data_IF_303437096596
#
_entry.id   IF_303437096596
#
_cell.length_a   1.000
_cell.length_b   1.000
_cell.length_c   1.000
_cell.angle_alpha   90.00
_cell.angle_beta   90.00
_cell.angle_gamma   90.00
#
_symmetry.space_group_name_H-M   'P 1'
#
loop_
_entity.id
_entity.type
_entity.pdbx_description
1 polymer ?
#
# COMPACT_ATOMS: atom_id res chain seq x y z
N UNK A 1 46.56 -11.49 -59.59
CA UNK A 1 47.60 -11.81 -57.85
C UNK A 1 46.35 -11.84 -56.71
N UNK A 2 46.75 -12.64 -56.25
CA UNK A 2 46.24 -13.14 -55.20
C UNK A 2 47.10 -13.23 -53.82
N UNK A 3 45.71 -12.70 -52.38
CA UNK A 3 46.58 -12.56 -51.64
C UNK A 3 45.07 -12.45 -50.63
N UNK A 4 45.19 -12.61 -49.35
CA UNK A 4 45.14 -14.09 -48.86
C UNK A 4 43.96 -14.54 -47.87
N UNK A 5 43.33 -15.60 -47.43
CA UNK A 5 42.63 -16.19 -46.68
C UNK A 5 42.88 -16.05 -44.78
N UNK A 6 41.77 -15.61 -44.21
CA UNK A 6 42.11 -15.09 -43.28
C UNK A 6 41.62 -16.45 -42.75
N UNK A 7 42.52 -17.27 -41.79
CA UNK A 7 41.80 -18.61 -40.99
C UNK A 7 40.76 -18.88 -39.78
N UNK A 8 40.13 -17.57 -39.11
CA UNK A 8 39.51 -17.69 -37.90
C UNK A 8 38.51 -16.97 -38.05
N UNK A 9 37.61 -17.45 -38.93
CA UNK A 9 36.23 -16.37 -38.90
C UNK A 9 35.32 -17.34 -37.92
N UNK A 10 34.93 -16.75 -36.33
CA UNK A 10 33.91 -17.06 -35.98
C UNK A 10 32.71 -16.07 -36.56
N UNK A 11 31.74 -16.63 -37.35
CA UNK A 11 30.27 -16.04 -37.55
C UNK A 11 29.33 -16.08 -36.32
N UNK A 12 28.67 -14.44 -36.21
CA UNK A 12 28.01 -14.68 -35.26
C UNK A 12 26.59 -15.60 -35.00
N UNK A 13 26.21 -16.08 -34.16
CA UNK A 13 24.92 -17.00 -33.98
C UNK A 13 23.87 -15.94 -33.99
N UNK A 14 22.88 -16.22 -34.61
CA UNK A 14 21.75 -14.99 -35.37
C UNK A 14 20.50 -15.61 -34.41
N UNK A 15 20.19 -16.72 -33.52
CA UNK A 15 19.46 -17.27 -32.78
C UNK A 15 20.08 -17.34 -30.77
N UNK A 16 21.17 -16.56 -30.93
CA UNK A 16 21.60 -16.96 -29.30
C UNK A 16 20.26 -15.89 -28.22
N UNK A 17 19.53 -16.42 -27.55
CA UNK A 17 18.33 -15.63 -26.69
C UNK A 17 19.64 -15.27 -25.59
N UNK A 18 19.23 -14.08 -25.03
CA UNK A 18 20.09 -13.45 -23.72
C UNK A 18 19.00 -13.97 -22.31
N UNK A 19 20.26 -13.96 -22.03
CA UNK A 19 20.24 -14.49 -20.83
C UNK A 19 19.97 -13.92 -19.48
N UNK A 20 18.69 -13.35 -18.58
CA UNK A 20 18.33 -12.57 -17.96
C UNK A 20 18.82 -12.57 -16.69
N UNK A 21 19.53 -13.50 -15.93
CA UNK A 21 20.24 -13.30 -14.62
C UNK A 21 21.95 -13.11 -14.69
N UNK A 22 22.31 -11.97 -15.67
CA UNK A 22 23.80 -11.46 -15.69
C UNK A 22 23.82 -10.12 -15.04
N UNK A 23 23.26 -9.97 -13.89
CA UNK A 23 23.08 -8.87 -13.42
C UNK A 23 24.09 -8.29 -12.29
N UNK A 24 25.35 -8.03 -11.70
CA UNK A 24 25.74 -6.79 -10.91
C UNK A 24 26.26 -7.39 -9.70
N UNK A 25 27.20 -8.02 -10.19
CA UNK A 25 28.22 -8.31 -8.32
C UNK A 25 29.18 -7.13 -8.42
N UNK A 26 29.15 -5.95 -7.29
CA UNK A 26 29.42 -4.64 -6.91
C UNK A 26 30.14 -5.98 -5.81
N UNK A 27 31.86 -5.69 -5.57
CA UNK A 27 33.29 -5.79 -5.21
C UNK A 27 33.64 -4.44 -4.72
N UNK A 28 33.38 -5.05 -3.18
CA UNK A 28 34.15 -3.99 -1.92
C UNK A 28 35.36 -3.31 -2.49
N UNK A 29 36.39 -2.70 -3.22
CA UNK A 29 38.10 -2.28 -3.10
C UNK A 29 38.05 -1.02 -1.93
N UNK A 30 38.95 -1.43 -0.87
CA UNK A 30 39.56 -0.90 0.11
C UNK A 30 40.33 -0.21 -0.36
N UNK A 31 40.79 1.03 -0.71
CA UNK A 31 41.72 2.14 -1.39
C UNK A 31 41.67 3.01 -0.17
N UNK A 32 43.32 3.09 0.53
CA UNK A 32 43.94 4.30 0.96
C UNK A 32 44.79 4.84 -0.12
N UNK A 33 44.40 6.60 0.20
CA UNK A 33 45.19 7.34 -0.40
C UNK A 33 44.93 9.08 0.20
N UNK A 34 45.78 9.22 1.42
CA UNK A 34 47.09 10.41 1.33
C UNK A 34 46.29 11.49 0.93
N UNK A 35 45.87 12.69 1.88
CA UNK A 35 45.90 13.95 2.04
C UNK A 35 47.32 15.15 2.17
N UNK A 36 47.96 15.90 0.98
CA UNK A 36 49.07 17.17 1.57
C UNK A 36 48.61 18.12 1.30
N UNK A 37 49.09 18.72 2.93
CA UNK A 37 50.01 19.62 3.29
C UNK A 37 49.51 21.17 2.86
N UNK A 38 49.82 21.91 3.90
CA UNK A 38 49.83 23.31 4.20
C UNK A 38 48.84 24.00 5.28
N UNK A 39 49.20 24.19 6.36
CA UNK A 39 50.06 25.23 7.32
C UNK A 39 49.78 27.21 7.32
N UNK A 40 49.24 27.77 7.78
CA UNK A 40 49.68 28.52 9.18
C UNK A 40 48.96 29.76 9.62
N UNK A 41 49.07 30.37 10.98
CA UNK A 41 48.09 30.54 11.54
C UNK A 41 47.70 32.44 11.96
N UNK A 42 47.33 32.47 13.08
CA UNK A 42 46.92 34.15 13.97
C UNK A 42 46.27 33.91 14.85
N UNK A 43 46.65 34.43 16.06
CA UNK A 43 46.30 34.79 17.24
C UNK A 43 45.26 35.96 17.68
N UNK A 44 44.24 35.61 18.92
CA UNK A 44 44.00 36.98 20.04
C UNK A 44 42.67 36.67 20.42
N UNK A 45 42.60 36.31 21.68
CA UNK A 45 43.17 36.58 22.92
C UNK A 45 41.98 37.06 23.97
N UNK A 46 41.88 37.04 25.04
CA UNK A 46 40.53 37.30 26.13
C UNK A 46 40.03 36.96 26.97
N UNK A 47 39.64 36.51 28.02
CA UNK A 47 38.55 36.45 28.78
C UNK A 47 38.45 35.39 29.94
N UNK A 48 39.63 35.39 31.43
CA UNK A 48 38.67 34.21 32.05
C UNK A 48 37.53 34.58 32.84
N UNK A 49 36.61 33.31 33.62
CA UNK A 49 36.34 33.75 34.84
C UNK A 49 35.89 32.45 35.48
N UNK A 50 36.63 32.15 36.56
CA UNK A 50 36.26 30.73 37.50
C UNK A 50 35.57 31.17 38.54
N UNK A 51 34.59 30.51 38.71
CA UNK A 51 34.35 30.35 40.22
C UNK A 51 33.95 28.61 40.87
N UNK A 52 34.40 28.38 41.20
CA UNK A 52 35.02 27.26 42.26
C UNK A 52 33.21 26.86 43.35
N UNK A 53 32.51 26.10 43.34
CA UNK A 53 32.44 25.78 44.87
C UNK A 53 31.69 23.81 44.17
N UNK A 54 32.24 23.30 45.27
CA UNK A 54 33.32 22.57 46.23
C UNK A 54 31.72 21.90 47.14
N UNK A 55 31.41 20.58 47.08
CA UNK A 55 30.87 19.71 48.12
C UNK A 55 31.22 18.44 47.80
N UNK A 56 32.13 17.74 49.10
CA UNK A 56 32.67 16.25 49.42
C UNK A 56 31.46 16.13 50.19
N UNK A 57 31.11 14.50 49.98
CA UNK A 57 30.73 14.06 51.55
C UNK A 57 31.31 12.39 51.43
N UNK A 58 31.63 11.40 52.27
CA UNK A 58 32.65 10.62 52.31
C UNK A 58 32.54 9.57 52.18
N UNK A 59 33.07 8.61 52.34
CA UNK A 59 32.79 6.96 51.39
C UNK A 59 32.49 5.93 52.50
N UNK A 60 32.00 5.21 51.93
CA UNK A 60 32.35 3.39 52.75
C UNK A 60 32.75 2.89 52.17
N UNK A 61 33.69 2.10 52.79
CA UNK A 61 34.95 0.85 51.74
C UNK A 61 33.99 -0.40 52.45
N UNK A 62 34.19 -1.33 51.10
CA UNK A 62 34.62 -2.74 51.49
C UNK A 62 34.72 -3.63 50.06
N UNK A 63 36.22 -4.83 50.68
CA UNK A 63 36.83 -4.84 49.11
C UNK A 63 36.20 -6.48 48.64
N UNK A 64 36.47 -6.39 46.81
CA UNK A 64 37.23 -7.95 46.59
C UNK A 64 36.26 -8.59 45.11
N UNK A 65 36.96 -8.58 44.25
CA UNK A 65 37.18 -9.99 43.00
C UNK A 65 36.61 -9.34 41.77
N UNK A 66 38.25 -10.21 41.13
CA UNK A 66 38.11 -9.98 39.51
C UNK A 66 37.65 -11.02 38.90
N UNK A 67 38.02 -11.00 37.35
CA UNK A 67 36.75 -10.28 36.21
C UNK A 67 35.85 -11.61 35.65
N UNK A 68 34.45 -11.06 35.50
CA UNK A 68 33.80 -12.28 34.35
C UNK A 68 33.07 -11.86 33.57
N UNK A 69 33.46 -12.21 32.13
CA UNK A 69 33.73 -11.88 30.93
C UNK A 69 31.48 -12.41 30.32
N UNK A 70 30.94 -11.46 30.42
CA UNK A 70 29.55 -11.78 30.05
C UNK A 70 29.75 -12.49 28.82
N UNK A 71 29.32 -13.34 28.45
CA UNK A 71 28.60 -13.68 27.01
C UNK A 71 27.65 -13.21 26.81
N UNK A 72 27.35 -12.58 25.35
CA UNK A 72 26.28 -12.11 24.52
C UNK A 72 25.28 -13.04 24.52
N UNK A 73 23.64 -12.27 24.43
CA UNK A 73 22.67 -13.07 24.50
C UNK A 73 22.10 -14.29 23.61
N UNK A 74 22.05 -15.52 24.27
CA UNK A 74 21.20 -16.77 22.55
C UNK A 74 20.19 -15.70 22.70
N UNK A 75 20.25 -16.13 20.68
CA UNK A 75 19.38 -15.85 20.15
C UNK A 75 17.51 -17.34 20.37
N UNK A 76 17.12 -16.79 20.39
CA UNK A 76 16.05 -18.29 20.80
C UNK A 76 15.68 -18.85 19.43
N UNK A 77 15.36 -20.24 19.27
CA UNK A 77 15.73 -20.67 18.22
C UNK A 77 13.97 -20.74 17.73
N UNK A 78 13.56 -20.76 16.81
CA UNK A 78 12.00 -20.90 16.14
C UNK A 78 11.83 -22.17 15.76
N UNK A 79 12.21 -22.98 16.24
CA UNK A 79 12.00 -24.58 15.45
C UNK A 79 10.25 -25.07 16.00
N UNK A 80 9.80 -24.51 17.11
CA UNK A 80 8.63 -24.70 17.48
C UNK A 80 7.39 -24.45 16.95
N UNK A 81 7.39 -23.33 16.20
CA UNK A 81 5.93 -22.48 15.90
C UNK A 81 5.85 -23.21 14.68
N UNK A 82 6.34 -23.64 13.89
CA UNK A 82 6.08 -24.71 12.30
C UNK A 82 5.11 -25.98 12.47
N UNK A 83 5.07 -26.40 13.88
CA UNK A 83 4.37 -27.51 14.27
C UNK A 83 2.90 -26.94 14.95
N UNK A 84 3.01 -26.33 15.56
CA UNK A 84 1.37 -25.54 15.56
C UNK A 84 0.79 -25.14 14.37
N UNK A 85 1.33 -24.65 13.52
CA UNK A 85 0.75 -23.95 11.60
C UNK A 85 0.07 -25.12 11.50
N UNK A 86 0.55 -26.12 11.54
CA UNK A 86 0.24 -27.22 10.65
C UNK A 86 -0.92 -28.55 11.10
N UNK A 87 -1.38 -28.14 12.27
CA UNK A 87 -2.51 -28.32 12.86
C UNK A 87 -3.85 -27.53 12.51
N UNK A 88 -3.55 -26.66 12.64
CA UNK A 88 -4.93 -25.36 12.47
C UNK A 88 -5.18 -25.14 10.69
N UNK A 89 -4.31 -25.78 9.88
CA UNK A 89 -4.75 -25.61 8.41
C UNK A 89 -5.10 -26.95 8.31
N UNK A 90 -5.55 -27.88 8.68
CA UNK A 90 -5.95 -29.32 8.69
C UNK A 90 -7.24 -29.07 9.14
N UNK A 91 -7.06 -28.44 10.80
CA UNK A 91 -8.43 -28.20 11.17
C UNK A 91 -9.48 -27.41 10.47
N UNK A 92 -9.25 -26.56 9.40
CA UNK A 92 -10.21 -25.66 8.77
C UNK A 92 -10.26 -25.64 7.54
N UNK A 93 -9.65 -27.13 6.72
CA UNK A 93 -9.88 -27.88 5.69
C UNK A 93 -10.76 -29.11 6.05
N UNK A 94 -10.80 -29.60 7.08
CA UNK A 94 -11.93 -30.52 7.69
C UNK A 94 -13.23 -30.46 7.93
N UNK A 95 -13.17 -28.63 8.45
CA UNK A 95 -14.66 -27.78 8.65
C UNK A 95 -15.56 -27.46 7.73
N UNK A 96 -14.38 -26.91 6.24
CA UNK A 96 -14.64 -26.52 4.91
C UNK A 96 -15.66 -27.80 4.34
N UNK A 97 -14.58 -28.53 4.48
CA UNK A 97 -15.62 -29.57 3.73
C UNK A 97 -16.50 -30.41 4.34
N UNK A 98 -16.82 -30.12 6.29
CA UNK A 98 -18.13 -31.03 6.65
C UNK A 98 -19.12 -30.21 6.20
N UNK A 99 -18.69 -28.90 6.44
CA UNK A 99 -19.95 -27.49 6.08
C UNK A 99 -20.64 -27.67 4.79
N UNK A 100 -19.51 -27.89 3.53
CA UNK A 100 -19.70 -27.87 2.19
C UNK A 100 -20.34 -29.08 2.23
N UNK A 101 -20.22 -30.08 2.41
CA UNK A 101 -21.36 -31.71 2.77
C UNK A 101 -22.47 -31.25 2.97
N UNK A 102 -22.89 -30.75 4.33
CA UNK A 102 -23.52 -31.04 4.72
C UNK A 102 -24.74 -29.40 4.17
N UNK A 103 -24.18 -28.73 3.30
CA UNK A 103 -25.01 -27.77 2.51
C UNK A 103 -25.91 -28.15 1.20
N UNK A 104 -25.16 -29.96 0.28
CA UNK A 104 -25.24 -30.49 -0.52
C UNK A 104 -25.95 -30.93 -0.33
N UNK A 105 -26.43 -31.50 1.07
CA UNK A 105 -27.29 -32.69 1.07
C UNK A 105 -29.14 -32.39 2.09
N UNK A 106 -28.85 -30.88 2.28
CA UNK A 106 -30.05 -30.61 2.70
C UNK A 106 -30.95 -29.90 1.61
N UNK A 107 -31.59 -30.24 0.47
CA UNK A 107 -32.40 -29.28 -0.20
C UNK A 107 -34.16 -29.50 0.33
N UNK A 108 -34.77 -28.89 0.55
CA UNK A 108 -35.92 -28.70 0.12
C UNK A 108 -36.76 -29.04 1.65
N UNK A 109 -37.43 -27.94 2.38
CA UNK A 109 -38.68 -27.18 2.67
C UNK A 109 -38.95 -25.70 3.33
N UNK A 110 -40.07 -25.56 2.70
CA UNK A 110 -40.40 -24.04 3.52
C UNK A 110 -40.92 -24.07 4.53
N UNK A 111 -40.82 -23.04 5.13
CA UNK A 111 -41.77 -22.46 6.47
C UNK A 111 -41.33 -21.11 6.80
N UNK A 112 -42.68 -20.37 6.94
CA UNK A 112 -42.54 -19.17 7.36
C UNK A 112 -41.44 -19.26 8.85
N UNK A 113 -41.01 -17.90 8.85
CA UNK A 113 -40.93 -17.48 9.50
C UNK A 113 -40.84 -15.59 9.41
N UNK A 114 -41.96 -14.98 9.88
CA UNK A 114 -42.36 -13.64 10.20
C UNK A 114 -40.74 -13.42 11.32
N UNK A 115 -39.96 -12.58 10.61
CA UNK A 115 -39.29 -11.29 11.60
C UNK A 115 -39.64 -9.78 11.33
N UNK A 116 -39.38 -9.38 12.15
CA UNK A 116 -39.57 -7.92 12.54
C UNK A 116 -39.02 -6.79 11.81
N UNK A 117 -38.56 -6.02 11.90
CA UNK A 117 -37.16 -5.46 11.22
C UNK A 117 -36.26 -4.60 12.30
N UNK A 118 -35.52 -5.71 12.88
CA UNK A 118 -34.41 -5.48 13.02
C UNK A 118 -33.27 -4.43 11.84
N UNK A 119 -33.68 -2.90 12.62
CA UNK A 119 -32.63 -1.89 12.09
C UNK A 119 -31.43 -2.20 13.07
N UNK A 120 -30.98 -2.92 12.31
CA UNK A 120 -29.35 -3.16 12.44
C UNK A 120 -28.36 -3.54 11.54
N UNK A 121 -28.54 -2.68 10.22
CA UNK A 121 -27.69 -2.99 9.58
C UNK A 121 -26.37 -2.64 9.35
N UNK A 122 -25.68 -3.35 9.77
CA UNK A 122 -23.92 -3.52 9.61
C UNK A 122 -24.29 -4.59 8.60
N UNK A 123 -24.38 -4.18 7.34
CA UNK A 123 -24.13 -5.29 6.10
C UNK A 123 -22.93 -4.70 6.27
N UNK A 124 -22.11 -5.92 6.67
CA UNK A 124 -20.49 -5.71 7.07
C UNK A 124 -20.06 -5.70 5.44
N UNK A 125 -18.95 -5.30 4.85
CA UNK A 125 -18.85 -4.93 3.35
C UNK A 125 -17.72 -7.07 3.70
N UNK A 126 -18.03 -6.99 2.60
CA UNK A 126 -18.13 -8.48 1.42
C UNK A 126 -16.47 -8.37 1.46
N UNK A 127 -15.80 -9.99 0.75
CA UNK A 127 -14.46 -9.69 0.40
C UNK A 127 -14.63 -8.42 -1.08
N UNK A 128 -13.34 -9.04 -1.20
CA UNK A 128 -12.51 -7.79 -3.03
C UNK A 128 -13.26 -8.78 -3.96
N UNK A 129 -13.51 -8.80 -5.10
CA UNK A 129 -14.50 -9.15 -6.21
C UNK A 129 -13.57 -9.81 -6.90
N UNK A 130 -13.59 -10.68 -7.74
CA UNK A 130 -12.32 -11.37 -8.36
C UNK A 130 -12.75 -10.94 -10.25
N UNK A 131 -11.91 -10.12 -10.21
CA UNK A 131 -11.25 -9.90 -11.51
C UNK A 131 -9.76 -9.12 -12.09
N UNK A 132 -9.41 -9.61 -13.24
CA UNK A 132 -7.86 -9.06 -13.55
C UNK A 132 -8.08 -7.47 -13.43
N UNK A 133 -7.44 -6.99 -12.97
CA UNK A 133 -6.73 -5.63 -13.63
C UNK A 133 -6.06 -5.62 -15.25
N UNK A 134 -6.65 -4.36 -15.69
CA UNK A 134 -5.85 -3.83 -16.86
C UNK A 134 -4.38 -3.65 -16.84
N UNK A 135 -3.72 -4.05 -17.81
CA UNK A 135 -1.95 -3.43 -17.58
C UNK A 135 -1.96 -2.02 -17.68
N UNK A 136 -1.17 -1.33 -16.67
CA UNK A 136 -0.89 0.07 -16.77
C UNK A 136 0.39 0.58 -17.40
N UNK A 137 -0.17 1.10 -18.78
CA UNK A 137 0.76 2.02 -19.97
C UNK A 137 1.11 3.62 -19.78
N UNK A 138 0.21 4.03 -20.55
CA UNK A 138 0.36 5.31 -20.51
C UNK A 138 -1.27 5.82 -19.36
N UNK A 139 -2.45 4.83 -19.96
CA UNK A 139 -3.44 5.06 -18.73
C UNK A 139 -3.41 4.35 -18.06
N UNK A 140 -4.39 4.68 -16.87
CA UNK A 140 -4.49 3.59 -15.85
C UNK A 140 -5.83 3.43 -15.93
N UNK A 141 -6.85 1.65 -16.32
CA UNK A 141 -8.11 2.05 -16.91
C UNK A 141 -8.64 0.80 -16.14
N UNK A 142 -9.87 0.59 -15.78
CA UNK A 142 -10.43 -0.46 -15.68
C UNK A 142 -12.20 -0.02 -16.49
N UNK A 143 -12.50 -0.98 -16.84
CA UNK A 143 -13.57 -0.70 -17.59
C UNK A 143 -13.95 -0.02 -18.52
N UNK A 144 -14.66 1.11 -19.03
CA UNK A 144 -14.46 2.39 -19.41
C UNK A 144 -13.92 3.59 -18.77
N UNK A 145 -13.78 3.72 -17.31
CA UNK A 145 -12.63 4.61 -16.89
C UNK A 145 -11.40 4.99 -16.64
N UNK A 146 -10.71 6.07 -17.00
CA UNK A 146 -9.48 5.73 -16.64
C UNK A 146 -8.64 7.05 -16.44
N UNK A 147 -7.40 7.37 -16.05
CA UNK A 147 -6.36 8.97 -16.13
C UNK A 147 -5.61 8.39 -16.63
N UNK A 148 -4.35 9.47 -16.72
CA UNK A 148 -3.29 8.87 -17.48
C UNK A 148 -2.40 8.86 -16.35
N UNK A 149 -1.04 8.15 -16.77
CA UNK A 149 0.30 7.78 -15.88
C UNK A 149 0.89 9.47 -15.67
N UNK A 150 0.86 10.29 -16.80
CA UNK A 150 1.54 11.45 -16.20
C UNK A 150 0.76 12.28 -15.26
N UNK A 151 -0.32 11.85 -14.60
CA UNK A 151 -1.49 12.64 -13.67
C UNK A 151 -0.33 12.37 -12.32
N UNK A 152 -0.04 11.45 -12.32
CA UNK A 152 0.98 11.13 -11.18
C UNK A 152 2.53 10.74 -11.31
N UNK A 153 3.36 11.57 -11.99
CA UNK A 153 4.42 11.52 -11.98
C UNK A 153 5.38 10.89 -11.03
N UNK A 154 5.59 9.61 -11.30
CA UNK A 154 6.73 9.12 -10.04
C UNK A 154 6.26 8.50 -9.02
N UNK A 155 5.03 8.03 -9.18
CA UNK A 155 4.13 6.77 -8.88
C UNK A 155 4.63 5.81 -9.08
N UNK A 156 4.06 4.68 -8.35
CA UNK A 156 4.53 3.11 -8.86
C UNK A 156 3.09 3.10 -9.11
N UNK A 157 2.95 1.73 -10.35
CA UNK A 157 1.95 0.81 -10.73
C UNK A 157 1.49 0.00 -9.35
N UNK A 158 0.24 0.17 -9.24
CA UNK A 158 -1.02 -0.86 -8.50
C UNK A 158 -2.00 -1.89 -9.20
N UNK A 159 -2.33 -3.28 -9.02
CA UNK A 159 -2.77 -3.46 -9.49
C UNK A 159 -3.94 -4.10 -9.21
N UNK A 160 -3.87 -4.83 -7.84
CA UNK A 160 -4.90 -5.48 -7.03
C UNK A 160 -5.94 -4.92 -6.28
N UNK A 161 -7.17 -5.69 -5.58
CA UNK A 161 -7.83 -5.30 -5.34
C UNK A 161 -8.10 -5.28 -3.64
N UNK A 162 -7.99 -4.16 -2.79
CA UNK A 162 -8.25 -3.81 -1.70
C UNK A 162 -9.58 -4.10 -0.63
N UNK A 163 -10.53 -4.18 -1.23
CA UNK A 163 -12.07 -3.80 -0.87
C UNK A 163 -12.95 -4.99 -1.38
N UNK A 164 -13.89 -4.71 -0.97
CA UNK A 164 -15.05 -4.96 -0.94
C UNK A 164 -15.83 -4.19 -2.37
N UNK A 165 -16.86 -4.32 -2.99
CA UNK A 165 -17.31 -3.70 -3.87
C UNK A 165 -16.55 -3.09 -4.83
N UNK A 166 -15.49 -4.03 -5.03
CA UNK A 166 -14.76 -3.51 -6.32
C UNK A 166 -13.91 -4.65 -6.97
N UNK A 167 -14.12 -4.61 -8.24
CA UNK A 167 -13.04 -5.65 -8.97
C UNK A 167 -12.38 -5.18 -9.69
N UNK A 168 -11.20 -5.92 -10.76
CA UNK A 168 -10.49 -5.51 -11.88
C UNK A 168 -9.59 -3.82 -11.37
N UNK A 169 -9.34 -3.44 -10.09
CA UNK A 169 -8.72 -2.31 -9.85
C UNK A 169 -7.80 -1.88 -10.71
N UNK A 170 -6.95 -0.88 -10.93
CA UNK A 170 -5.91 -0.40 -11.15
C UNK A 170 -5.49 0.68 -10.80
N UNK A 171 -4.34 1.39 -10.32
CA UNK A 171 -4.06 2.19 -9.94
C UNK A 171 -2.31 2.53 -9.76
N UNK A 172 -2.06 4.04 -9.20
CA UNK A 172 -0.46 4.34 -9.14
C UNK A 172 -0.72 4.14 -7.26
N UNK A 173 0.53 4.14 -6.93
CA UNK A 173 0.78 4.57 -5.16
C UNK A 173 2.32 4.98 -4.83
N UNK A 174 2.38 6.15 -3.94
CA UNK A 174 3.38 6.82 -3.63
C UNK A 174 3.63 6.32 -2.10
N UNK A 175 4.63 6.07 -1.58
CA UNK A 175 5.01 5.65 -0.28
C UNK A 175 5.38 7.08 -0.25
N UNK A 176 5.87 7.50 1.07
CA UNK A 176 5.58 8.66 1.60
C UNK A 176 7.31 8.38 2.20
N UNK A 177 7.74 10.18 1.43
CA UNK A 177 9.47 10.17 1.70
C UNK A 177 9.97 9.99 3.32
N UNK A 178 9.07 10.26 4.16
CA UNK A 178 9.93 10.51 5.89
C UNK A 178 10.14 9.10 6.08
N UNK A 179 9.47 7.61 5.11
CA UNK A 179 9.92 6.00 5.19
C UNK A 179 9.06 5.32 6.71
N UNK A 180 8.06 6.12 7.26
CA UNK A 180 7.08 5.74 7.35
C UNK A 180 6.38 4.70 7.11
N UNK A 181 5.80 3.22 7.56
CA UNK A 181 5.05 2.32 6.21
C UNK A 181 3.30 2.92 5.81
N UNK A 182 3.33 4.25 4.91
CA UNK A 182 2.31 4.53 4.92
C UNK A 182 1.96 5.07 3.39
N UNK A 183 1.39 5.13 2.43
CA UNK A 183 1.36 5.17 1.22
C UNK A 183 0.11 6.31 0.31
N UNK A 184 0.16 7.27 -0.18
CA UNK A 184 -0.62 8.09 -1.04
C UNK A 184 -1.49 6.80 -2.11
N UNK A 185 -2.55 6.50 -2.40
CA UNK A 185 -3.01 5.82 -3.74
C UNK A 185 -3.92 6.53 -4.61
N UNK A 186 -4.16 6.29 -5.69
CA UNK A 186 -5.08 6.84 -6.49
C UNK A 186 -5.77 5.30 -7.70
N UNK A 187 -6.77 5.31 -7.84
CA UNK A 187 -7.00 3.99 -8.08
C UNK A 187 -8.09 3.63 -9.42
N UNK A 188 -8.47 3.17 -10.23
CA UNK A 188 -9.87 2.92 -11.03
C UNK A 188 -10.47 1.44 -11.02
N UNK A 189 -11.79 1.49 -10.67
CA UNK A 189 -11.88 0.06 -10.88
C UNK A 189 -13.32 -0.31 -10.61
N UNK A 190 -14.19 -1.20 -11.21
CA UNK A 190 -15.35 -1.70 -11.57
C UNK A 190 -16.28 -1.37 -10.44
N UNK A 191 -17.40 -1.22 -10.09
CA UNK A 191 -17.82 -1.76 -8.88
C UNK A 191 -18.90 -3.54 -9.03
N UNK A 192 -19.22 -4.12 -7.90
CA UNK A 192 -19.54 -5.28 -8.38
C UNK A 192 -20.51 -4.99 -7.53
N UNK A 193 -21.61 -4.11 -7.31
CA UNK A 193 -22.98 -4.22 -6.60
C UNK A 193 -24.12 -5.15 -7.08
N UNK A 194 -24.83 -6.18 -5.98
CA UNK A 194 -25.79 -6.98 -6.39
C UNK A 194 -26.65 -6.44 -5.52
N UNK A 195 -28.21 -6.07 -6.08
CA UNK A 195 -28.15 -5.79 -7.08
C UNK A 195 -27.48 -4.18 -7.51
N UNK A 196 -27.30 -3.71 -9.11
CA UNK A 196 -26.96 -2.67 -9.42
C UNK A 196 -27.35 -1.54 -8.26
N UNK A 197 -26.65 -1.02 -8.21
CA UNK A 197 -27.12 0.77 -7.43
C UNK A 197 -26.75 1.85 -8.00
N UNK A 198 -27.68 2.98 -7.84
CA UNK A 198 -27.09 4.37 -8.15
C UNK A 198 -25.93 4.84 -7.92
N UNK A 199 -25.20 5.68 -8.50
CA UNK A 199 -23.64 5.96 -8.47
C UNK A 199 -23.70 6.92 -6.92
N UNK A 200 -24.77 7.47 -6.42
CA UNK A 200 -24.51 8.30 -5.02
C UNK A 200 -25.11 7.25 -4.10
N UNK A 201 -25.15 6.13 -4.08
CA UNK A 201 -25.75 4.74 -2.94
C UNK A 201 -24.36 4.40 -3.41
N UNK A 202 -23.43 3.82 -4.14
CA UNK A 202 -22.51 3.60 -4.14
C UNK A 202 -21.12 4.01 -3.61
N UNK A 203 -21.79 5.25 -4.23
CA UNK A 203 -19.64 6.40 -3.75
C UNK A 203 -20.21 6.13 -1.99
N UNK A 204 -21.16 6.42 -1.39
CA UNK A 204 -21.45 6.37 0.21
C UNK A 204 -21.28 4.95 0.76
N UNK A 205 -21.57 3.89 0.02
CA UNK A 205 -21.54 2.24 0.27
C UNK A 205 -19.52 1.76 0.61
N UNK A 206 -19.29 2.76 -0.74
CA UNK A 206 -17.72 2.45 -1.24
C UNK A 206 -16.76 2.87 -0.20
N UNK A 207 -17.11 4.22 0.14
CA UNK A 207 -16.23 4.93 1.47
C UNK A 207 -15.96 3.92 2.88
N UNK A 208 -17.21 3.42 2.79
CA UNK A 208 -17.18 2.38 4.62
C UNK A 208 -16.39 1.48 3.94
N UNK A 209 -16.32 0.37 2.54
CA UNK A 209 -16.19 -0.37 2.37
C UNK A 209 -14.17 -0.30 2.03
N UNK A 210 -13.82 0.58 1.89
CA UNK A 210 -12.36 1.48 1.63
C UNK A 210 -12.09 1.58 3.05
N UNK A 211 -12.66 1.76 3.97
CA UNK A 211 -12.19 1.76 5.64
C UNK A 211 -12.06 0.54 6.13
N UNK A 212 -12.84 -0.09 6.14
CA UNK A 212 -13.18 -1.49 6.54
C UNK A 212 -11.94 -2.94 5.84
N UNK A 213 -11.54 -2.38 4.52
CA UNK A 213 -10.76 -2.59 3.47
C UNK A 213 -9.18 -3.51 4.21
N UNK A 214 -8.66 -3.98 3.00
CA UNK A 214 -7.09 -4.68 3.38
C UNK A 214 -6.11 -3.26 4.01
N UNK A 215 -6.41 -2.29 3.03
CA UNK A 215 -5.65 -1.02 3.60
C UNK A 215 -5.49 -0.46 4.92
N UNK A 216 -6.52 -0.54 5.31
CA UNK A 216 -6.82 0.05 6.67
C UNK A 216 -7.31 -0.90 7.49
N UNK A 217 -7.37 -1.81 7.74
CA UNK A 217 -8.10 -2.89 8.21
C UNK A 217 -6.79 -2.81 9.82
N UNK A 218 -5.61 -2.83 9.88
CA UNK A 218 -5.07 -2.84 10.71
C UNK A 218 -4.00 -1.85 11.34
N UNK A 219 -5.40 -0.58 11.08
CA UNK A 219 -4.95 0.80 11.80
C UNK A 219 -5.80 1.17 12.24
N UNK A 220 -6.92 0.92 13.09
CA UNK A 220 -8.28 0.67 13.83
C UNK A 220 -9.02 2.25 13.00
N UNK A 221 -9.34 2.35 11.76
CA UNK A 221 -9.89 2.62 10.77
C UNK A 221 -11.64 3.69 11.46
N UNK A 222 -11.51 5.17 11.29
CA UNK A 222 -12.72 5.12 11.54
C UNK A 222 -12.84 6.42 10.60
N UNK A 223 -13.97 6.02 9.80
CA UNK A 223 -14.99 7.22 8.63
C UNK A 223 -15.09 8.66 9.58
N UNK A 224 -14.89 9.71 9.45
CA UNK A 224 -15.19 10.96 9.77
C UNK A 224 -15.52 12.19 8.79
N UNK A 225 -16.57 13.39 8.92
CA UNK A 225 -16.72 13.83 7.91
C UNK A 225 -17.54 13.62 6.49
N UNK A 226 -17.75 12.09 6.74
CA UNK A 226 -18.63 12.26 5.40
C UNK A 226 -19.51 13.16 4.55
N UNK A 227 -19.43 13.34 3.19
CA UNK A 227 -19.75 14.58 2.73
C UNK A 227 -21.45 13.66 2.18
N UNK A 228 -22.42 14.36 2.12
CA UNK A 228 -23.52 14.30 0.83
C UNK A 228 -22.77 13.92 -0.55
N UNK A 229 -23.59 12.83 -1.22
CA UNK A 229 -23.32 12.70 -2.71
C UNK A 229 -23.40 13.90 -3.10
N UNK A 230 -22.06 14.56 -3.80
CA UNK A 230 -22.55 15.21 -5.38
C UNK A 230 -22.52 15.18 -6.22
N UNK A 231 -23.84 15.40 -7.19
CA UNK A 231 -23.87 14.59 -8.86
C UNK A 231 -22.99 15.43 -9.71
N UNK A 232 -22.27 15.08 -9.64
CA UNK A 232 -21.42 15.17 -11.31
C UNK A 232 -21.37 14.67 -12.56
N UNK A 233 -20.70 14.98 -13.48
CA UNK A 233 -20.46 14.50 -14.46
C UNK A 233 -19.12 14.18 -15.13
N UNK A 234 -18.74 12.81 -15.60
CA UNK A 234 -17.20 12.43 -16.25
C UNK A 234 -17.78 12.63 -17.75
N UNK A 235 -16.64 13.37 -18.65
CA UNK A 235 -17.43 13.52 -19.96
C UNK A 235 -18.50 13.16 -20.67
N UNK A 236 -19.57 13.31 -19.96
CA UNK A 236 -21.14 13.99 -20.02
C UNK A 236 -22.09 12.90 -19.39
N UNK A 237 -20.99 11.68 -18.70
CA UNK A 237 -21.39 10.44 -17.76
C UNK A 237 -21.92 10.67 -16.26
N UNK A 238 -23.13 10.75 -15.92
CA UNK A 238 -23.63 10.61 -14.88
C UNK A 238 -22.64 9.74 -13.69
N UNK A 239 -22.61 10.98 -12.89
CA UNK A 239 -21.60 10.22 -11.37
C UNK A 239 -21.75 11.34 -10.36
N UNK A 240 -21.57 10.15 -9.11
CA UNK A 240 -21.49 10.91 -7.78
C UNK A 240 -20.19 10.99 -7.14
N UNK A 241 -19.49 12.09 -6.22
CA UNK A 241 -18.95 11.95 -5.74
C UNK A 241 -19.12 12.52 -4.35
N UNK A 242 -17.86 11.71 -3.35
CA UNK A 242 -18.34 11.97 -1.71
C UNK A 242 -16.98 11.96 -1.67
N UNK A 243 -16.29 12.64 0.10
CA UNK A 243 -15.61 12.62 0.60
C UNK A 243 -15.43 12.69 1.84
N UNK A 244 -14.10 12.25 2.29
CA UNK A 244 -14.69 11.76 3.69
C UNK A 244 -13.07 11.64 4.15
N UNK A 245 -12.90 11.77 5.52
CA UNK A 245 -11.75 11.42 6.19
C UNK A 245 -11.49 10.02 6.78
N UNK A 246 -10.33 9.13 6.52
CA UNK A 246 -10.12 8.52 7.20
C UNK A 246 -9.41 7.80 8.04
N UNK A 247 -9.95 8.22 9.50
CA UNK A 247 -8.76 8.53 10.27
C UNK A 247 -8.44 6.92 10.99
N UNK A 248 -7.12 7.16 11.26
CA UNK A 248 -6.09 5.55 11.58
C UNK A 248 -5.80 6.09 12.60
N UNK A 249 -5.25 4.95 13.80
CA UNK A 249 -3.99 4.81 14.91
C UNK A 249 -3.41 3.71 14.91
N UNK A 250 -1.49 3.72 14.60
CA UNK A 250 -1.05 2.65 14.90
C UNK A 250 0.15 3.35 15.58
N UNK A 251 1.08 2.75 16.51
CA UNK A 251 2.19 3.19 16.86
C UNK A 251 2.91 3.18 16.15
N UNK A 252 3.22 2.89 14.82
CA UNK A 252 4.35 3.10 13.90
C UNK A 252 4.15 4.00 12.94
N UNK A 253 3.23 4.67 12.76
CA UNK A 253 2.98 6.03 11.58
C UNK A 253 2.63 7.14 12.65
N UNK A 254 2.39 8.32 11.80
CA UNK A 254 2.38 9.38 12.94
C UNK A 254 1.38 10.25 11.62
N UNK A 255 1.31 9.61 10.72
CA UNK A 255 0.04 10.06 9.44
C UNK A 255 -1.60 9.74 10.46
N UNK A 256 -2.11 11.15 11.00
CA UNK A 256 -3.10 10.20 11.32
C UNK A 256 -4.56 10.45 10.81
N UNK A 257 -4.90 10.02 9.86
CA UNK A 257 -4.96 8.91 7.96
C UNK A 257 -5.24 9.24 7.05
N UNK A 258 -6.01 9.59 6.33
CA UNK A 258 -6.30 10.08 5.06
C UNK A 258 -7.25 10.50 4.66
N UNK A 259 -7.37 11.72 3.51
CA UNK A 259 -8.37 12.44 2.76
C UNK A 259 -8.78 11.90 2.01
N UNK A 260 -10.01 11.03 2.11
CA UNK A 260 -10.59 9.96 1.09
C UNK A 260 -11.61 11.07 -0.24
N UNK A 261 -11.06 10.62 -1.56
CA UNK A 261 -12.47 10.74 -2.52
C UNK A 261 -12.72 9.67 -2.90
N UNK A 262 -14.09 9.12 -3.20
CA UNK A 262 -14.73 8.57 -4.06
C UNK A 262 -15.51 9.04 -5.69
N UNK A 263 -15.37 8.89 -6.76
CA UNK A 263 -16.23 8.98 -7.94
C UNK A 263 -17.14 7.78 -8.40
N UNK A 264 -17.93 7.51 -8.25
CA UNK A 264 -18.65 6.39 -9.23
C UNK A 264 -19.23 6.45 -10.30
N UNK A 265 -19.09 6.32 -11.72
CA UNK A 265 -19.22 6.94 -12.76
C UNK A 265 -20.59 6.05 -13.25
N UNK A 266 -21.90 6.37 -13.77
CA UNK A 266 -22.70 5.27 -13.90
C UNK A 266 -22.49 4.62 -15.49
N UNK A 267 -21.08 4.40 -15.80
CA UNK A 267 -20.81 3.60 -16.84
C UNK A 267 -21.50 2.06 -16.95
N UNK A 268 -21.28 1.44 -17.90
CA UNK A 268 -21.47 0.05 -18.01
C UNK A 268 -20.08 -0.58 -18.31
N UNK A 269 -19.39 -1.09 -17.67
CA UNK A 269 -19.71 -1.59 -16.46
C UNK A 269 -19.50 -0.08 -15.26
N UNK A 270 -20.65 -0.40 -14.25
CA UNK A 270 -20.01 1.00 -13.72
C UNK A 270 -18.84 0.72 -13.03
N UNK A 271 -18.24 2.12 -12.64
CA UNK A 271 -16.96 1.98 -12.51
C UNK A 271 -16.95 3.57 -11.28
N UNK A 272 -15.81 3.19 -10.90
CA UNK A 272 -14.99 4.18 -9.74
C UNK A 272 -13.23 4.80 -9.66
N UNK A 273 -13.51 5.56 -9.62
CA UNK A 273 -12.06 6.39 -8.80
C UNK A 273 -12.22 6.29 -7.47
N UNK A 274 -11.01 5.89 -6.82
CA UNK A 274 -10.69 6.13 -5.30
C UNK A 274 -9.33 6.86 -5.85
N UNK A 275 -9.36 7.95 -4.38
CA UNK A 275 -8.18 9.25 -4.32
C UNK A 275 -7.52 9.05 -3.18
N UNK A 276 -7.37 8.59 -2.51
CA UNK A 276 -6.69 7.81 -0.86
C UNK A 276 -5.22 8.62 -0.81
N UNK A 277 -5.09 9.87 0.17
CA UNK A 277 -4.31 10.89 0.34
C UNK A 277 -3.99 11.14 1.40
N UNK A 278 -2.33 10.82 1.80
CA UNK A 278 -2.14 11.20 3.52
C UNK A 278 -2.72 12.30 3.98
N UNK A 279 -3.15 12.61 5.31
CA UNK A 279 -3.61 13.77 5.55
C UNK A 279 -2.42 14.82 6.12
N UNK A 280 -1.97 16.05 5.77
CA UNK A 280 -0.98 17.01 5.83
C UNK A 280 -0.09 16.86 4.19
N UNK A 281 -0.20 15.91 3.36
CA UNK A 281 0.64 15.99 2.14
C UNK A 281 -0.19 16.77 1.07
N UNK A 282 0.16 18.34 0.78
CA UNK A 282 -0.38 18.74 0.06
C UNK A 282 -0.05 18.91 -1.19
N UNK A 283 1.48 18.30 -1.53
CA UNK A 283 1.53 18.21 -2.96
C UNK A 283 1.15 16.57 -3.17
N UNK A 284 1.13 15.94 -2.59
CA UNK A 284 0.09 14.67 -2.76
C UNK A 284 -1.52 14.81 -2.97
N UNK A 285 -2.25 15.71 -2.70
CA UNK A 285 -3.32 16.28 -2.24
C UNK A 285 -3.48 16.76 -3.93
N UNK A 286 -2.72 17.70 -4.83
CA UNK A 286 -2.29 18.21 -5.50
C UNK A 286 -2.49 16.89 -6.58
N UNK A 287 -1.77 15.98 -6.79
CA UNK A 287 -1.44 15.19 -7.52
C UNK A 287 -2.82 14.23 -7.62
N UNK A 288 -3.72 14.19 -6.38
CA UNK A 288 -5.26 13.93 -6.12
C UNK A 288 -6.39 14.71 -7.26
N UNK A 289 -6.36 15.95 -7.48
CA UNK A 289 -6.83 16.53 -7.81
C UNK A 289 -6.29 16.86 -9.44
N UNK A 290 -5.52 16.71 -10.14
CA UNK A 290 -5.22 16.16 -11.12
C UNK A 290 -5.48 15.27 -11.83
N UNK A 291 -5.36 14.04 -10.70
CA UNK A 291 -6.07 12.71 -11.41
C UNK A 291 -7.58 13.05 -11.69
N UNK A 292 -8.28 13.45 -10.67
CA UNK A 292 -9.97 13.98 -10.79
C UNK A 292 -9.98 14.73 -12.20
N UNK A 293 -8.92 16.08 -12.11
CA UNK A 293 -9.36 16.28 -13.38
C UNK A 293 -8.92 16.07 -15.18
N UNK A 294 -8.73 15.00 -14.85
CA UNK A 294 -8.29 14.22 -15.93
C UNK A 294 -8.34 12.46 -16.04
N UNK A 295 -9.86 12.23 -15.45
CA UNK A 295 -10.39 11.09 -15.54
C UNK A 295 -11.40 11.50 -17.13
N UNK A 296 -11.51 9.97 -17.35
CA UNK A 296 -12.09 9.96 -18.93
C UNK A 296 -12.47 8.81 -18.96
N UNK A 297 -13.73 8.98 -19.65
CA UNK A 297 -14.56 7.82 -19.58
C UNK A 297 -14.73 7.52 -21.08
N UNK A 298 -14.25 6.19 -21.73
CA UNK A 298 -14.40 5.57 -23.07
C UNK A 298 -15.80 5.67 -23.66
N UNK A 299 -16.25 6.23 -24.35
CA UNK A 299 -17.72 5.96 -25.19
C UNK A 299 -17.78 4.38 -25.74
N UNK A 300 -18.38 3.83 -25.23
CA UNK A 300 -18.68 2.38 -26.23
C UNK A 300 -18.59 2.70 -27.86
N UNK A 301 -17.66 2.27 -28.03
CA UNK A 301 -17.30 1.74 -29.74
C UNK A 301 -18.15 0.87 -30.22
#
# INVERSE_FOLDING_TARGET
>A
MSNPQDPNGQQPDPYAQPDPYAQGGYQYGYGQQTNPYGQQPYQQGYGQQAFQQGYQYPGQQYPGQYPGQGQPPQKPNRTGLYAAIGIAVVLVIAVAVAAGFLVLRSGSDEADRTASPDTSAQAGCGLPGTGQASPISDRVASGPLSFPVSAAPGWTAETYTMYAESIGAAGLIKSLADGQPWQASVEVGQTNFQPKVEPAEAATRMMQCIADGQGFKNASPRVEGLSKPEAITVDGVAAAKVTAKIMVSRSDITVPGDEMTVIVVASAPQTYLAVDIPIGYPDLTAVGQAVIAQLKVAKEV
#
